data_IF_478037070602
#
_entry.id   IF_478037070602
#
_cell.length_a   1.000
_cell.length_b   1.000
_cell.length_c   1.000
_cell.angle_alpha   90.00
_cell.angle_beta   90.00
_cell.angle_gamma   90.00
#
_symmetry.space_group_name_H-M   'P 1'
#
loop_
_entity.id
_entity.type
_entity.pdbx_description
1 polymer ?
#
# COMPACT_ATOMS: atom_id res chain seq x y z
N UNK A 1 -53.48 -52.74 24.63
CA UNK A 1 -53.73 -52.23 23.24
C UNK A 1 -53.35 -50.55 22.99
N UNK A 2 -52.29 -50.46 23.36
CA UNK A 2 -51.91 -48.86 24.06
C UNK A 2 -50.94 -48.36 22.63
N UNK A 3 -51.78 -47.07 22.53
CA UNK A 3 -51.17 -46.35 21.29
C UNK A 3 -50.18 -45.48 21.64
N UNK A 4 -49.08 -45.26 21.50
CA UNK A 4 -48.42 -43.90 21.82
C UNK A 4 -48.21 -42.72 20.80
N UNK A 5 -48.81 -41.97 20.62
CA UNK A 5 -48.70 -40.43 20.12
C UNK A 5 -47.14 -40.05 20.27
N UNK A 6 -46.51 -40.00 18.39
CA UNK A 6 -45.19 -39.91 18.77
C UNK A 6 -45.58 -38.20 18.38
N UNK A 7 -45.17 -36.96 19.03
CA UNK A 7 -45.15 -35.59 18.33
C UNK A 7 -43.82 -35.63 17.77
N UNK A 8 -44.02 -35.18 16.38
CA UNK A 8 -42.74 -34.52 15.88
C UNK A 8 -42.85 -33.16 15.69
N UNK A 9 -41.94 -32.70 16.58
CA UNK A 9 -41.45 -31.08 16.72
C UNK A 9 -40.32 -31.23 15.72
N UNK A 10 -40.90 -29.86 14.24
CA UNK A 10 -40.03 -29.90 13.31
C UNK A 10 -38.98 -28.78 13.49
N UNK A 11 -37.63 -28.48 14.35
CA UNK A 11 -36.87 -27.95 14.61
C UNK A 11 -36.60 -27.25 13.12
N UNK A 12 -37.02 -26.31 12.76
CA UNK A 12 -36.54 -25.19 11.23
C UNK A 12 -34.87 -25.02 11.91
N UNK A 13 -33.99 -25.20 10.80
CA UNK A 13 -32.69 -24.74 11.18
C UNK A 13 -32.30 -23.11 10.17
N UNK A 14 -33.21 -22.33 10.64
CA UNK A 14 -32.43 -21.35 10.12
C UNK A 14 -31.07 -21.09 9.67
N UNK A 15 -30.26 -21.64 8.47
CA UNK A 15 -29.41 -21.09 7.63
C UNK A 15 -29.20 -20.01 7.19
N UNK A 16 -28.93 -18.95 8.12
CA UNK A 16 -28.60 -18.29 7.93
C UNK A 16 -27.61 -17.68 7.01
N UNK A 17 -27.75 -18.03 5.78
CA UNK A 17 -26.59 -17.40 5.27
C UNK A 17 -26.46 -15.86 4.93
N UNK A 18 -26.16 -15.06 5.39
CA UNK A 18 -25.89 -13.86 5.31
C UNK A 18 -25.05 -13.86 4.24
N UNK A 19 -25.77 -13.57 2.91
CA UNK A 19 -24.97 -13.04 1.62
C UNK A 19 -24.70 -11.88 1.93
N UNK A 20 -22.38 -11.86 1.79
CA UNK A 20 -22.59 -10.28 1.83
C UNK A 20 -22.97 -9.76 0.81
N UNK A 21 -23.84 -8.45 1.48
CA UNK A 21 -24.52 -7.23 -0.04
C UNK A 21 -23.03 -6.80 -0.11
N UNK A 22 -23.12 -6.90 -1.62
CA UNK A 22 -22.64 -5.85 -2.10
C UNK A 22 -22.08 -5.05 -1.94
N UNK A 23 -21.28 -4.02 -1.54
CA UNK A 23 -21.33 -2.16 -1.30
C UNK A 23 -21.91 -1.58 -2.49
N UNK A 24 -22.28 -0.80 -2.05
CA UNK A 24 -22.86 0.02 -3.29
C UNK A 24 -21.88 1.43 -3.69
N UNK A 25 -21.21 1.73 -4.78
CA UNK A 25 -19.86 2.25 -4.97
C UNK A 25 -20.13 3.64 -5.72
N UNK A 26 -19.53 4.34 -5.69
CA UNK A 26 -18.63 4.80 -4.73
C UNK A 26 -19.01 4.59 -2.88
N UNK A 27 -18.43 4.34 -2.68
CA UNK A 27 -18.60 4.39 -0.71
C UNK A 27 -18.18 5.90 -0.24
N UNK A 28 -17.03 5.89 -0.55
CA UNK A 28 -16.90 7.13 -0.29
C UNK A 28 -17.06 8.22 -1.19
N UNK A 29 -17.83 9.03 -1.07
CA UNK A 29 -18.13 10.36 -2.22
C UNK A 29 -16.98 11.35 -1.83
N UNK A 30 -16.47 11.80 -3.65
CA UNK A 30 -15.66 12.97 -3.56
C UNK A 30 -16.00 13.49 -3.92
N UNK A 31 -15.71 15.21 -3.33
CA UNK A 31 -16.79 16.59 -3.46
C UNK A 31 -14.97 17.38 -3.81
N UNK A 32 -14.62 17.97 -5.05
CA UNK A 32 -13.68 18.85 -4.83
C UNK A 32 -13.85 19.88 -5.80
N UNK A 33 -13.54 21.34 -5.54
CA UNK A 33 -13.45 22.78 -6.10
C UNK A 33 -12.95 22.63 -7.32
N UNK A 34 -13.22 23.50 -7.75
CA UNK A 34 -12.38 23.35 -8.97
C UNK A 34 -11.08 23.46 -9.06
N UNK A 35 -10.53 24.50 -7.76
CA UNK A 35 -8.99 25.17 -7.43
C UNK A 35 -8.43 23.76 -7.23
N UNK A 36 -9.55 22.72 -7.05
CA UNK A 36 -8.42 21.18 -6.36
C UNK A 36 -8.94 20.29 -7.60
N UNK A 37 -9.24 20.51 -8.77
CA UNK A 37 -9.31 19.59 -10.00
C UNK A 37 -8.50 20.23 -10.44
N UNK A 38 -8.18 21.79 -10.54
CA UNK A 38 -7.14 22.26 -11.55
C UNK A 38 -5.55 21.91 -11.23
N UNK A 39 -5.36 21.69 -9.47
CA UNK A 39 -4.02 21.32 -8.86
C UNK A 39 -4.25 19.76 -9.45
N UNK A 40 -5.14 19.09 -9.09
CA UNK A 40 -4.99 17.29 -9.01
C UNK A 40 -4.40 17.08 -10.73
N UNK A 41 -4.98 17.52 -11.85
CA UNK A 41 -5.13 17.70 -12.89
C UNK A 41 -3.64 17.94 -13.65
N UNK A 42 -2.60 18.82 -12.82
CA UNK A 42 -1.22 19.02 -12.72
C UNK A 42 -0.63 18.01 -11.68
N UNK A 43 -0.54 17.65 -10.70
CA UNK A 43 -0.33 16.11 -9.93
C UNK A 43 0.10 14.99 -11.20
N UNK A 44 -1.37 14.80 -12.10
CA UNK A 44 -1.23 13.28 -12.47
C UNK A 44 -1.10 13.83 -13.82
N UNK A 45 -0.77 15.28 -14.42
CA UNK A 45 0.27 15.40 -15.80
C UNK A 45 0.95 14.57 -16.21
N UNK A 46 2.13 14.24 -15.74
CA UNK A 46 3.52 13.19 -16.56
C UNK A 46 2.75 12.43 -16.11
N UNK A 47 2.05 11.33 -15.41
CA UNK A 47 1.37 10.28 -15.61
C UNK A 47 0.66 10.03 -16.62
N UNK A 48 -0.76 11.27 -17.09
CA UNK A 48 -1.34 10.99 -18.01
C UNK A 48 -0.80 11.16 -19.52
N UNK A 49 0.84 11.54 -19.51
CA UNK A 49 1.09 11.95 -20.69
C UNK A 49 2.25 10.73 -21.51
N UNK A 50 2.62 9.61 -20.41
CA UNK A 50 3.19 8.35 -20.24
C UNK A 50 2.62 7.35 -21.72
N UNK A 51 2.50 6.68 -22.00
CA UNK A 51 1.77 5.45 -22.91
C UNK A 51 1.35 4.51 -21.71
N UNK A 52 0.28 3.92 -21.58
CA UNK A 52 0.09 2.76 -20.87
C UNK A 52 0.78 1.91 -20.61
N UNK A 53 1.62 1.21 -21.14
CA UNK A 53 2.82 0.83 -20.94
C UNK A 53 4.22 0.96 -20.46
N UNK A 54 4.63 1.83 -20.62
CA UNK A 54 5.62 3.03 -20.37
C UNK A 54 5.32 3.55 -18.40
N UNK A 55 3.95 3.84 -18.12
CA UNK A 55 3.20 4.45 -16.90
C UNK A 55 3.66 2.89 -16.34
N UNK A 56 2.82 1.86 -16.57
CA UNK A 56 2.65 0.31 -16.12
C UNK A 56 4.62 -0.26 -15.65
N UNK A 57 5.29 0.30 -16.43
CA UNK A 57 6.87 -0.10 -16.39
C UNK A 57 7.81 0.22 -15.58
N UNK A 58 7.30 1.56 -15.11
CA UNK A 58 7.97 2.58 -13.62
C UNK A 58 7.01 2.21 -12.96
N UNK A 59 6.05 1.29 -12.59
CA UNK A 59 5.85 0.68 -11.29
C UNK A 59 6.30 -0.43 -10.93
N UNK A 60 6.81 -0.22 -9.26
CA UNK A 60 7.93 -1.50 -9.13
C UNK A 60 7.44 -2.33 -8.65
N UNK A 61 8.08 -3.62 -9.11
CA UNK A 61 7.84 -4.98 -8.86
C UNK A 61 8.32 -5.44 -7.66
N UNK A 62 9.14 -4.54 -6.75
CA UNK A 62 10.13 -4.80 -5.76
C UNK A 62 10.09 -4.14 -4.65
N UNK A 63 10.14 -4.63 -3.29
CA UNK A 63 10.43 -3.63 -2.15
C UNK A 63 11.34 -3.02 -2.44
N UNK A 64 11.56 -1.62 -1.81
CA UNK A 64 12.14 -0.41 -1.85
C UNK A 64 12.76 -0.04 -0.49
N UNK A 65 13.87 0.71 -0.10
CA UNK A 65 14.70 1.51 0.74
C UNK A 65 14.23 2.68 0.97
N UNK A 66 13.51 3.49 1.62
CA UNK A 66 13.78 4.82 2.45
C UNK A 66 15.32 5.47 2.70
N UNK A 67 15.41 4.98 3.42
CA UNK A 67 17.05 4.99 4.07
C UNK A 67 18.17 5.01 3.39
N UNK A 68 18.31 5.35 1.87
CA UNK A 68 19.58 5.04 1.26
C UNK A 68 19.92 6.77 0.94
N UNK A 69 21.43 6.88 1.94
CA UNK A 69 21.96 7.99 2.07
C UNK A 69 22.93 8.24 0.66
N UNK A 70 23.52 9.77 0.60
CA UNK A 70 24.40 9.89 -0.43
C UNK A 70 25.56 9.50 -0.06
N UNK A 71 27.06 8.71 -0.43
CA UNK A 71 28.14 8.69 0.04
C UNK A 71 29.47 9.85 -0.47
N UNK A 72 28.35 10.73 -1.15
CA UNK A 72 29.40 12.07 -1.72
C UNK A 72 29.26 12.92 -1.11
N UNK A 73 28.66 13.10 -0.03
CA UNK A 73 28.74 14.24 1.14
C UNK A 73 27.64 14.14 2.24
N UNK A 74 28.28 14.57 3.49
CA UNK A 74 27.15 14.31 4.76
C UNK A 74 26.35 15.31 5.15
N UNK A 75 25.25 16.17 4.16
CA UNK A 75 24.61 16.58 4.14
C UNK A 75 22.79 16.25 3.77
N UNK A 76 22.08 16.21 4.97
CA UNK A 76 20.73 16.13 4.80
C UNK A 76 20.75 15.30 6.36
N UNK A 77 19.62 14.12 6.50
CA UNK A 77 19.07 13.88 7.83
C UNK A 77 18.24 12.59 7.60
N UNK A 78 19.05 11.74 8.40
CA UNK A 78 18.56 9.95 8.71
C UNK A 78 18.49 9.35 7.20
N UNK A 79 19.65 10.16 6.10
CA UNK A 79 19.24 9.42 5.04
C UNK A 79 18.26 9.83 3.88
N UNK A 80 18.03 11.10 4.26
CA UNK A 80 16.94 11.56 3.37
C UNK A 80 17.15 11.86 2.20
N UNK A 81 18.04 12.74 1.66
CA UNK A 81 18.81 13.57 0.94
C UNK A 81 18.65 12.60 -0.30
N UNK A 82 18.46 11.59 -0.78
CA UNK A 82 18.40 11.38 -2.14
C UNK A 82 16.93 11.28 -2.74
N UNK A 83 16.36 12.40 -3.84
CA UNK A 83 15.20 12.35 -4.30
C UNK A 83 15.50 11.80 -5.60
N UNK A 84 13.64 11.32 -5.86
CA UNK A 84 13.36 10.54 -7.24
C UNK A 84 12.27 11.82 -7.84
N UNK A 85 12.68 11.63 -9.04
CA UNK A 85 11.51 11.90 -10.37
C UNK A 85 11.18 10.70 -10.92
N UNK A 86 9.84 11.02 -11.73
CA UNK A 86 9.48 10.47 -12.93
C UNK A 86 10.01 10.43 -14.11
N UNK A 87 10.37 12.10 -14.40
CA UNK A 87 11.76 12.11 -15.67
C UNK A 87 12.70 11.29 -15.83
N UNK A 88 13.11 10.82 -14.39
CA UNK A 88 14.88 10.19 -14.77
C UNK A 88 14.43 8.99 -13.32
N UNK A 89 13.28 7.78 -13.83
CA UNK A 89 12.53 6.69 -12.69
C UNK A 89 13.90 5.80 -12.54
N UNK A 90 15.03 5.40 -12.86
CA UNK A 90 16.02 4.40 -12.79
C UNK A 90 17.48 5.13 -11.62
N UNK A 91 17.13 6.52 -11.45
CA UNK A 91 18.11 7.44 -10.88
C UNK A 91 18.04 7.98 -9.48
N UNK A 92 18.85 8.40 -8.78
CA UNK A 92 18.32 9.37 -7.32
C UNK A 92 19.05 9.89 -7.48
N UNK A 93 18.99 11.22 -6.96
CA UNK A 93 19.66 12.77 -6.74
C UNK A 93 19.81 13.18 -5.47
N UNK A 94 20.70 13.79 -5.05
CA UNK A 94 20.87 13.87 -3.98
C UNK A 94 20.59 15.43 -3.67
N UNK A 95 19.55 15.89 -3.30
CA UNK A 95 19.29 17.31 -2.96
C UNK A 95 19.95 18.84 -2.52
N UNK A 96 21.68 17.93 -1.69
CA UNK A 96 22.82 18.62 -1.29
C UNK A 96 23.79 19.41 -2.74
N UNK A 97 24.69 17.81 -2.51
CA UNK A 97 25.29 17.90 -3.97
C UNK A 97 25.35 17.56 -5.03
N UNK A 98 23.81 17.51 -5.37
CA UNK A 98 23.02 17.32 -6.86
C UNK A 98 23.64 16.41 -7.74
N UNK A 99 24.70 15.33 -6.92
CA UNK A 99 25.28 14.08 -7.70
C UNK A 99 23.99 13.26 -7.79
N UNK A 100 24.19 12.46 -9.35
CA UNK A 100 22.68 11.25 -9.25
C UNK A 100 23.62 10.42 -9.51
N UNK A 101 22.93 9.21 -9.00
CA UNK A 101 22.97 7.70 -7.89
C UNK A 101 22.33 6.82 -9.03
N UNK A 102 23.00 5.99 -9.15
CA UNK A 102 24.18 5.27 -9.54
C UNK A 102 25.30 6.30 -10.63
N UNK A 103 26.12 6.08 -10.75
CA UNK A 103 27.33 6.76 -11.79
C UNK A 103 28.45 6.08 -11.33
N UNK A 104 29.87 6.28 -11.92
CA UNK A 104 30.87 5.80 -12.41
C UNK A 104 32.20 5.66 -11.27
N UNK A 105 31.40 7.02 -10.15
CA UNK A 105 32.02 6.61 -8.84
C UNK A 105 31.38 5.98 -7.97
N UNK A 106 30.24 5.56 -7.80
CA UNK A 106 29.27 4.80 -7.17
C UNK A 106 28.66 4.10 -8.10
N UNK A 107 29.20 2.93 -8.26
CA UNK A 107 28.55 2.06 -9.19
C UNK A 107 27.48 1.19 -8.70
N UNK A 108 25.87 0.71 -9.19
CA UNK A 108 25.33 -0.47 -9.25
C UNK A 108 25.79 -1.42 -9.43
N UNK A 109 26.99 -2.09 -9.51
CA UNK A 109 27.46 -3.24 -10.14
C UNK A 109 27.53 -4.40 -9.22
N UNK A 110 27.44 -4.87 -8.00
CA UNK A 110 26.93 -5.63 -7.22
C UNK A 110 25.73 -6.05 -6.66
N UNK A 111 25.12 -7.33 -6.66
CA UNK A 111 23.90 -7.66 -6.27
C UNK A 111 23.41 -8.33 -5.15
N UNK A 112 22.40 -8.67 -4.57
CA UNK A 112 22.36 -9.31 -3.71
C UNK A 112 20.78 -10.16 -4.17
N UNK A 113 21.20 -11.30 -3.94
CA UNK A 113 19.51 -12.37 -4.95
C UNK A 113 19.05 -12.82 -3.43
N UNK A 114 18.07 -13.13 -3.51
CA UNK A 114 17.27 -13.23 -2.78
C UNK A 114 15.32 -14.17 -3.16
N UNK A 115 15.14 -14.91 -2.56
CA UNK A 115 13.61 -15.14 -2.74
C UNK A 115 13.19 -14.64 -2.31
N UNK A 116 11.54 -14.10 -3.17
CA UNK A 116 10.42 -13.20 -2.32
C UNK A 116 9.68 -14.17 -2.19
N UNK A 117 8.54 -14.00 -1.81
CA UNK A 117 7.48 -14.75 -0.79
C UNK A 117 6.98 -15.92 -1.59
N UNK A 118 6.88 -15.64 -3.13
CA UNK A 118 6.22 -16.26 -4.16
C UNK A 118 7.26 -17.63 -4.79
N UNK A 119 8.56 -17.42 -4.27
CA UNK A 119 9.21 -18.44 -4.49
C UNK A 119 10.28 -17.77 -5.33
N UNK A 120 10.16 -16.72 -6.59
CA UNK A 120 10.79 -16.35 -7.29
C UNK A 120 12.17 -15.50 -7.06
N UNK A 121 13.53 -15.70 -7.32
CA UNK A 121 14.47 -14.97 -7.37
C UNK A 121 14.61 -13.76 -7.64
N UNK A 122 15.15 -13.29 -6.89
CA UNK A 122 14.65 -11.26 -7.18
C UNK A 122 16.08 -10.58 -6.87
N UNK A 123 16.75 -9.60 -7.38
CA UNK A 123 17.68 -9.04 -7.73
C UNK A 123 17.81 -7.46 -6.82
N UNK A 124 19.06 -7.48 -6.20
CA UNK A 124 18.83 -5.93 -5.62
C UNK A 124 20.26 -5.55 -6.14
N UNK A 125 20.50 -4.38 -6.81
CA UNK A 125 21.59 -3.79 -7.65
C UNK A 125 22.62 -3.19 -5.91
N UNK A 126 23.27 -3.04 -5.51
CA UNK A 126 24.31 -2.23 -4.85
C UNK A 126 25.51 -1.52 -4.89
N UNK A 127 25.82 -0.39 -4.12
CA UNK A 127 27.27 -0.27 -4.33
C UNK A 127 28.08 -0.31 -3.06
N UNK A 128 28.81 -0.99 -2.41
CA UNK A 128 29.39 -0.97 -1.35
C UNK A 128 30.56 -0.29 -0.75
N UNK A 129 30.62 0.14 -0.08
CA UNK A 129 31.80 1.35 0.91
C UNK A 129 32.65 0.38 1.30
N UNK A 130 34.21 1.38 1.33
CA UNK A 130 35.25 0.19 2.18
C UNK A 130 35.03 -0.06 3.61
N UNK A 131 34.00 0.21 4.02
CA UNK A 131 33.15 0.03 5.54
C UNK A 131 32.37 -1.30 5.29
N UNK A 132 31.90 -1.84 4.41
CA UNK A 132 30.96 -3.06 3.80
C UNK A 132 29.80 -2.49 3.83
N UNK A 133 29.16 -1.11 3.85
CA UNK A 133 28.10 -0.54 3.85
C UNK A 133 27.24 -0.44 2.45
N UNK A 134 26.32 -1.10 2.24
CA UNK A 134 25.70 -0.87 0.90
C UNK A 134 24.77 -0.19 0.77
N UNK A 135 24.86 0.51 -0.31
CA UNK A 135 24.09 1.61 -0.87
C UNK A 135 23.19 0.94 -2.27
N UNK A 136 21.51 0.74 -1.62
CA UNK A 136 20.98 0.72 -2.74
C UNK A 136 19.86 1.21 -3.84
N UNK A 137 20.75 2.15 -4.29
CA UNK A 137 20.39 3.37 -5.21
C UNK A 137 18.84 3.17 -5.66
N UNK A 138 19.02 2.01 -6.30
CA UNK A 138 17.88 1.50 -7.45
C UNK A 138 17.03 0.97 -6.53
N UNK A 139 17.07 0.26 -5.23
CA UNK A 139 15.63 0.06 -4.36
C UNK A 139 15.21 1.22 -3.48
N UNK A 140 15.84 2.61 -3.10
CA UNK A 140 15.20 3.81 -2.87
C UNK A 140 14.60 4.11 -4.35
N UNK A 141 14.82 4.42 -5.58
CA UNK A 141 14.36 4.57 -6.43
C UNK A 141 12.35 4.07 -6.36
N UNK A 142 13.04 2.66 -6.44
CA UNK A 142 12.00 1.65 -6.25
C UNK A 142 11.02 2.39 -5.34
N UNK A 143 11.48 2.49 -4.01
CA UNK A 143 10.37 3.33 -2.72
C UNK A 143 9.59 4.77 -3.03
N UNK A 144 10.42 5.35 -3.94
CA UNK A 144 9.49 6.65 -3.63
C UNK A 144 8.56 6.42 -5.33
N UNK A 145 8.69 5.65 -6.11
CA UNK A 145 8.24 5.31 -7.53
C UNK A 145 6.59 4.72 -6.75
N UNK A 146 7.20 3.74 -5.43
CA UNK A 146 5.83 3.47 -5.36
C UNK A 146 4.50 4.44 -4.24
N UNK A 147 5.58 5.33 -3.56
CA UNK A 147 4.88 6.31 -2.87
C UNK A 147 3.94 7.06 -3.70
N UNK A 148 4.96 7.63 -4.90
CA UNK A 148 4.42 8.47 -6.14
C UNK A 148 2.81 7.90 -7.04
N UNK A 149 3.57 6.43 -7.08
CA UNK A 149 2.87 6.05 -7.76
C UNK A 149 1.08 5.43 -7.18
N UNK A 150 1.21 5.55 -5.97
CA UNK A 150 -0.36 5.16 -4.96
C UNK A 150 -0.81 6.37 -4.59
N UNK A 151 -0.01 7.28 -4.35
CA UNK A 151 -0.64 9.13 -4.43
C UNK A 151 -1.54 9.30 -5.86
N UNK A 152 -0.50 8.95 -6.99
CA UNK A 152 -1.52 9.34 -8.23
C UNK A 152 -2.91 8.45 -8.76
N UNK A 153 -2.50 7.46 -8.50
CA UNK A 153 -3.67 6.26 -8.29
C UNK A 153 -5.11 6.97 -7.54
N UNK A 154 -4.70 7.34 -6.03
CA UNK A 154 -5.84 8.41 -5.58
C UNK A 154 -6.32 9.27 -6.46
N UNK A 155 -5.27 10.30 -6.52
CA UNK A 155 -5.82 11.47 -7.26
C UNK A 155 -6.30 11.25 -8.69
N UNK A 156 -5.81 10.01 -9.50
CA UNK A 156 -6.90 9.65 -10.58
C UNK A 156 -8.31 9.08 -10.24
N UNK A 157 -8.50 8.34 -9.12
CA UNK A 157 -10.01 8.28 -9.06
C UNK A 157 -10.69 8.97 -8.50
N UNK A 158 -9.83 9.72 -7.60
CA UNK A 158 -11.23 11.40 -7.25
C UNK A 158 -10.90 12.35 -8.51
N UNK A 159 -10.11 12.38 -9.33
CA UNK A 159 -10.14 13.13 -10.80
C UNK A 159 -11.66 12.44 -11.76
N UNK A 160 -11.66 11.29 -11.57
CA UNK A 160 -12.49 9.94 -12.21
C UNK A 160 -13.60 10.79 -11.91
N UNK A 161 -14.11 10.55 -10.32
CA UNK A 161 -15.35 10.41 -9.78
C UNK A 161 -15.89 12.30 -9.86
N UNK A 162 -15.05 13.61 -9.97
CA UNK A 162 -15.50 14.88 -10.22
C UNK A 162 -15.81 14.74 -11.47
N UNK A 163 -15.22 14.02 -12.32
CA UNK A 163 -15.09 14.56 -13.94
C UNK A 163 -16.03 13.82 -14.86
N UNK A 164 -15.94 12.63 -14.55
CA UNK A 164 -16.60 11.66 -15.32
C UNK A 164 -15.41 11.11 -16.52
N UNK A 165 -14.39 11.88 -16.17
CA UNK A 165 -13.15 11.57 -17.44
C UNK A 165 -12.78 10.22 -17.46
N UNK A 166 -13.02 9.16 -18.30
CA UNK A 166 -12.40 7.98 -17.99
C UNK A 166 -11.14 7.70 -18.59
N UNK A 167 -10.44 8.43 -19.07
CA UNK A 167 -8.80 8.42 -19.26
C UNK A 167 -7.90 8.38 -17.40
N UNK A 168 -8.77 9.07 -16.18
CA UNK A 168 -7.90 8.54 -15.43
C UNK A 168 -8.16 7.70 -14.69
N UNK A 169 -9.71 7.12 -14.58
CA UNK A 169 -10.17 5.58 -14.46
C UNK A 169 -9.11 4.65 -15.20
N UNK A 170 -9.51 4.46 -16.63
CA UNK A 170 -8.35 3.75 -16.77
C UNK A 170 -7.01 3.55 -16.26
N UNK A 171 -6.05 4.88 -16.20
CA UNK A 171 -5.09 4.94 -15.21
C UNK A 171 -4.76 4.36 -14.39
N UNK A 172 -5.57 4.79 -13.69
CA UNK A 172 -6.22 4.59 -11.83
C UNK A 172 -6.16 2.38 -12.32
N UNK A 173 -6.68 1.95 -12.85
CA UNK A 173 -7.15 0.70 -13.07
C UNK A 173 -5.85 -0.45 -13.07
N UNK A 174 -4.91 0.38 -13.96
CA UNK A 174 -3.53 0.20 -14.23
C UNK A 174 -3.11 -0.01 -13.19
N UNK A 175 -2.65 1.45 -12.89
CA UNK A 175 -2.04 1.47 -11.55
C UNK A 175 -2.18 0.18 -10.53
N UNK A 176 -3.57 0.20 -9.89
CA UNK A 176 -4.16 -1.01 -9.04
C UNK A 176 -3.63 -2.39 -9.37
N UNK A 177 -3.82 -2.59 -10.72
CA UNK A 177 -3.47 -3.64 -10.89
C UNK A 177 -2.06 -4.39 -10.72
N UNK A 178 -1.34 -3.33 -11.49
CA UNK A 178 -0.07 -3.61 -11.34
C UNK A 178 0.55 -3.94 -9.95
N UNK A 179 0.31 -2.81 -8.79
CA UNK A 179 0.50 -3.62 -7.64
C UNK A 179 0.05 -4.68 -6.87
N UNK A 180 -1.39 -4.86 -7.46
CA UNK A 180 -1.90 -6.37 -6.83
C UNK A 180 -1.13 -7.23 -7.50
N UNK A 181 -0.32 -7.15 -8.76
CA UNK A 181 0.07 -8.03 -9.22
C UNK A 181 1.46 -8.30 -8.40
N UNK A 182 2.37 -7.57 -7.68
CA UNK A 182 3.48 -7.32 -7.16
C UNK A 182 3.54 -7.77 -5.81
N UNK A 183 2.54 -6.92 -5.13
CA UNK A 183 2.13 -7.12 -3.76
C UNK A 183 2.69 -8.51 -2.97
N UNK A 184 2.09 -9.72 -3.39
CA UNK A 184 2.45 -11.10 -3.03
C UNK A 184 3.76 -11.18 -3.02
N UNK A 185 4.42 -10.74 -3.95
CA UNK A 185 6.38 -10.97 -3.97
C UNK A 185 6.96 -10.17 -3.12
N UNK A 186 6.35 -8.61 -2.47
CA UNK A 186 7.04 -8.00 -2.04
C UNK A 186 7.41 -8.45 -0.35
N UNK A 187 8.52 -8.01 -0.32
CA UNK A 187 9.73 -8.48 0.85
C UNK A 187 9.52 -7.97 2.06
N UNK A 188 9.05 -8.07 3.30
CA UNK A 188 9.48 -7.45 4.32
C UNK A 188 10.53 -6.79 4.86
N UNK A 189 10.58 -5.44 4.57
CA UNK A 189 12.31 -4.56 5.10
C UNK A 189 12.70 -4.06 6.08
N UNK A 190 13.81 -4.38 6.60
CA UNK A 190 14.67 -3.76 7.22
C UNK A 190 15.06 -2.66 6.63
N UNK A 191 14.84 -1.33 7.06
CA UNK A 191 14.80 -0.18 7.00
C UNK A 191 14.87 1.08 7.67
N UNK A 192 16.16 1.06 8.57
CA UNK A 192 16.80 1.99 9.73
C UNK A 192 17.22 3.05 9.25
N UNK A 193 17.70 4.24 9.95
CA UNK A 193 18.70 4.92 9.11
C UNK A 193 20.29 4.66 9.59
N UNK A 194 20.86 5.24 9.23
CA UNK A 194 22.42 4.90 9.74
C UNK A 194 22.67 2.93 9.70
N UNK A 195 21.67 2.57 9.16
CA UNK A 195 22.06 0.69 9.59
C UNK A 195 21.99 0.16 8.14
N UNK A 196 22.40 -0.91 8.55
CA UNK A 196 22.57 -1.83 6.78
C UNK A 196 21.16 -1.92 6.66
N UNK A 197 21.04 -1.58 5.64
CA UNK A 197 19.65 -2.26 4.99
C UNK A 197 19.61 -3.72 4.39
N UNK A 198 18.45 -4.32 4.62
CA UNK A 198 17.92 -5.78 4.47
C UNK A 198 16.69 -6.45 4.48
N UNK A 199 15.87 -7.55 4.90
CA UNK A 199 14.93 -8.25 4.35
C UNK A 199 14.76 -8.82 5.67
N UNK A 200 13.73 -9.15 6.18
CA UNK A 200 13.20 -10.14 7.49
C UNK A 200 12.17 -10.98 6.70
N UNK A 201 13.01 -12.33 6.77
CA UNK A 201 11.92 -13.76 5.77
C UNK A 201 11.10 -14.28 6.65
N UNK A 202 11.07 -14.05 7.85
CA UNK A 202 10.54 -14.92 8.83
C UNK A 202 9.46 -14.01 9.86
N UNK A 203 8.43 -14.16 10.45
CA UNK A 203 7.62 -13.48 11.68
C UNK A 203 8.75 -13.93 12.80
N UNK A 204 8.89 -13.25 14.18
CA UNK A 204 7.78 -12.04 14.20
C UNK A 204 8.57 -11.13 13.56
N UNK A 205 7.94 -10.19 12.44
CA UNK A 205 8.38 -8.94 12.12
C UNK A 205 8.60 -7.77 12.82
N UNK A 206 9.65 -7.34 12.41
CA UNK A 206 10.23 -5.95 13.33
C UNK A 206 9.05 -4.87 13.19
N UNK A 207 8.43 -3.84 14.57
CA UNK A 207 7.55 -3.05 14.40
C UNK A 207 8.08 -1.69 12.97
N UNK A 208 9.23 -1.92 12.58
CA UNK A 208 9.66 -0.61 11.16
C UNK A 208 10.33 -1.63 9.94
N UNK A 209 8.94 -2.90 9.73
CA UNK A 209 9.59 -3.80 8.78
C UNK A 209 7.88 -4.17 8.61
N UNK A 210 7.83 -3.18 7.13
CA UNK A 210 6.70 -3.35 6.88
C UNK A 210 6.87 -3.84 5.38
N UNK A 211 5.71 -4.49 4.63
CA UNK A 211 6.10 -5.06 3.18
C UNK A 211 5.44 -4.24 2.28
N UNK A 212 4.06 -3.58 2.42
CA UNK A 212 3.99 -1.97 1.76
C UNK A 212 4.45 -1.05 1.99
N UNK A 213 4.47 -0.72 3.95
CA UNK A 213 4.89 0.05 4.53
C UNK A 213 6.25 0.17 4.54
N UNK A 214 6.82 0.99 5.19
CA UNK A 214 7.88 1.50 6.17
C UNK A 214 7.81 0.92 7.31
N UNK A 215 7.00 1.34 8.32
CA UNK A 215 6.18 0.86 9.43
C UNK A 215 5.69 -0.29 9.17
N UNK A 216 4.93 -1.13 10.37
CA UNK A 216 4.23 -2.02 10.16
C UNK A 216 2.37 -1.14 10.31
N UNK A 217 2.81 0.36 10.60
CA UNK A 217 1.51 1.01 10.76
C UNK A 217 0.88 1.46 9.96
N UNK A 218 1.95 1.26 8.81
CA UNK A 218 1.68 2.12 7.02
C UNK A 218 1.45 0.97 6.29
N UNK A 219 1.09 -0.55 6.63
CA UNK A 219 0.85 -1.52 5.89
C UNK A 219 -0.42 -1.81 4.65
N UNK A 220 -1.59 -1.09 5.80
CA UNK A 220 -2.69 -0.48 4.91
C UNK A 220 -2.58 0.24 3.35
N UNK A 221 -3.18 0.07 2.58
CA UNK A 221 -2.71 0.79 1.12
C UNK A 221 -4.23 1.14 1.14
N UNK A 222 -4.91 2.05 2.24
CA UNK A 222 -5.87 2.95 2.08
C UNK A 222 -6.15 3.54 0.99
N UNK A 223 -5.43 4.25 0.84
CA UNK A 223 -5.32 5.49 -0.62
C UNK A 223 -5.66 4.68 -1.94
N UNK A 224 -5.34 3.03 -2.28
CA UNK A 224 -5.82 2.70 -3.44
C UNK A 224 -6.39 1.98 -2.89
N UNK A 225 -7.20 1.35 -1.81
CA UNK A 225 -8.53 1.16 -1.51
C UNK A 225 -9.65 2.28 -1.90
N UNK A 226 -9.34 3.55 -1.58
CA UNK A 226 -10.57 4.87 -1.87
C UNK A 226 -9.81 4.91 -3.54
N UNK A 227 -8.83 5.07 -4.09
CA UNK A 227 -8.84 5.22 -5.93
C UNK A 227 -9.83 3.84 -6.17
N UNK A 228 -9.78 2.45 -6.02
CA UNK A 228 -10.06 1.12 -6.64
C UNK A 228 -11.94 2.11 -6.22
N UNK A 229 -12.62 2.11 -5.08
CA UNK A 229 -13.53 2.75 -4.60
C UNK A 229 -14.43 3.66 -6.00
N UNK A 230 -13.51 4.73 -5.56
CA UNK A 230 -13.62 5.77 -6.98
C UNK A 230 -14.22 5.07 -8.28
N UNK A 231 -13.08 4.39 -8.95
CA UNK A 231 -13.11 3.77 -10.19
C UNK A 231 -13.81 2.20 -10.32
N UNK A 232 -14.70 2.11 -8.67
CA UNK A 232 -15.34 0.71 -9.10
C UNK A 232 -16.49 0.33 -10.04
N UNK A 233 -17.09 1.36 -10.50
CA UNK A 233 -18.30 1.22 -11.52
C UNK A 233 -18.16 2.10 -12.99
N UNK A 234 -16.66 2.16 -13.28
CA UNK A 234 -16.37 3.20 -14.62
C UNK A 234 -16.57 1.76 -15.83
N UNK A 235 -16.25 0.82 -15.54
CA UNK A 235 -16.32 -0.58 -16.54
C UNK A 235 -14.90 -0.62 -16.92
N UNK A 236 -13.79 0.24 -16.40
CA UNK A 236 -12.14 -0.27 -16.96
C UNK A 236 -11.66 -1.40 -15.93
N UNK A 237 -12.15 -1.92 -14.86
CA UNK A 237 -11.77 -2.70 -14.17
C UNK A 237 -12.43 -4.23 -15.28
N UNK A 238 -13.50 -3.84 -15.93
CA UNK A 238 -14.06 -5.23 -16.53
C UNK A 238 -13.17 -5.26 -17.64
N UNK A 239 -13.01 -4.39 -18.34
CA UNK A 239 -12.14 -4.39 -19.80
C UNK A 239 -10.87 -5.00 -19.35
N UNK A 240 -10.34 -4.25 -18.71
CA UNK A 240 -8.91 -4.91 -18.30
C UNK A 240 -9.36 -6.08 -18.46
N UNK A 241 -9.83 -6.96 -16.83
CA UNK A 241 -10.01 -8.32 -17.17
C UNK A 241 -10.37 -9.07 -18.42
N UNK A 242 -11.43 -8.66 -19.01
CA UNK A 242 -11.25 -9.06 -20.24
C UNK A 242 -10.34 -8.90 -21.48
N UNK A 243 -9.40 -8.05 -21.38
CA UNK A 243 -8.24 -8.01 -22.44
C UNK A 243 -6.80 -9.15 -21.89
N UNK A 244 -6.88 -8.82 -20.16
CA UNK A 244 -5.97 -10.08 -19.71
C UNK A 244 -6.65 -11.66 -19.53
N UNK A 245 -7.70 -11.86 -19.29
CA UNK A 245 -8.63 -13.18 -19.49
C UNK A 245 -8.76 -13.67 -17.90
N UNK A 246 -8.36 -12.17 -16.80
CA UNK A 246 -8.27 -12.59 -15.37
C UNK A 246 -9.47 -11.93 -14.75
N UNK A 247 -9.66 -11.72 -13.81
CA UNK A 247 -10.54 -11.59 -12.75
C UNK A 247 -9.48 -10.07 -11.95
N UNK A 248 -9.48 -9.13 -12.94
CA UNK A 248 -8.90 -8.25 -12.06
C UNK A 248 -9.67 -7.45 -10.72
N UNK A 249 -10.84 -7.32 -10.92
CA UNK A 249 -11.24 -7.18 -9.47
C UNK A 249 -11.04 -8.07 -7.91
N UNK A 250 -10.81 -9.29 -8.20
CA UNK A 250 -11.00 -10.18 -7.84
C UNK A 250 -9.45 -10.15 -7.29
N UNK A 251 -8.44 -10.21 -7.87
CA UNK A 251 -6.75 -9.55 -7.88
C UNK A 251 -6.30 -9.02 -6.80
N UNK A 252 -7.42 -7.59 -6.98
CA UNK A 252 -6.40 -6.42 -6.35
C UNK A 252 -7.65 -6.84 -5.10
N UNK A 253 -8.70 -7.41 -4.94
CA UNK A 253 -9.41 -7.54 -3.38
C UNK A 253 -8.41 -8.46 -2.94
N UNK A 254 -8.11 -9.88 -3.32
CA UNK A 254 -7.52 -10.93 -2.59
C UNK A 254 -6.20 -10.92 -2.44
N UNK A 255 -5.56 -10.44 -3.28
CA UNK A 255 -3.72 -10.36 -3.76
C UNK A 255 -3.29 -9.56 -2.89
N UNK A 256 -3.95 -7.94 -3.20
CA UNK A 256 -3.73 -7.02 -2.29
C UNK A 256 -4.16 -6.49 -1.04
N UNK A 257 -5.56 -5.87 -1.12
CA UNK A 257 -6.01 -5.52 0.17
C UNK A 257 -6.77 -6.87 1.09
N UNK A 258 -6.83 -7.77 0.76
CA UNK A 258 -6.99 -8.85 1.70
C UNK A 258 -5.59 -9.60 2.11
N UNK A 259 -4.29 -9.32 0.86
CA UNK A 259 -3.27 -9.30 1.41
C UNK A 259 -2.70 -8.78 2.37
N UNK A 260 -2.47 -7.38 2.50
CA UNK A 260 -2.07 -6.29 3.26
C UNK A 260 -2.64 -6.63 4.91
N UNK A 261 -4.32 -7.06 4.64
CA UNK A 261 -5.04 -7.69 6.18
C UNK A 261 -3.90 -8.94 6.72
N UNK A 262 -3.83 -9.18 5.76
CA UNK A 262 -3.16 -11.13 6.16
C UNK A 262 -2.02 -10.50 6.68
N UNK A 263 -0.80 -9.73 6.07
CA UNK A 263 0.43 -9.24 6.21
C UNK A 263 0.14 -8.65 7.82
N UNK A 264 -1.13 -8.38 8.37
CA UNK A 264 -1.13 -7.39 9.75
C UNK A 264 -1.42 -8.55 10.58
N UNK A 265 -2.05 -9.44 10.28
CA UNK A 265 -1.91 -10.78 11.10
C UNK A 265 -1.07 -10.86 11.76
N UNK A 266 0.47 -11.14 11.01
CA UNK A 266 1.66 -11.93 11.54
C UNK A 266 2.49 -11.37 12.51
N UNK A 267 1.32 -10.37 13.51
CA UNK A 267 1.53 -9.33 14.37
C UNK A 267 0.52 -8.99 15.64
N UNK A 268 0.98 -8.80 17.00
CA UNK A 268 0.05 -8.55 18.26
C UNK A 268 -0.87 -7.35 17.43
N UNK A 269 -1.64 -7.33 18.45
CA UNK A 269 -2.81 -5.86 18.21
C UNK A 269 -2.07 -4.83 19.29
N UNK A 270 -1.60 -3.73 18.69
CA UNK A 270 -1.07 -2.68 19.73
C UNK A 270 -1.94 -1.42 19.85
N UNK A 271 -2.13 -0.83 20.47
CA UNK A 271 -2.73 0.21 21.01
C UNK A 271 -0.97 1.32 21.30
N UNK A 272 -0.68 1.78 20.15
CA UNK A 272 0.12 3.23 20.39
C UNK A 272 -0.13 4.36 19.79
N UNK A 273 0.43 5.66 19.39
CA UNK A 273 0.30 6.81 18.28
C UNK A 273 0.24 6.27 17.02
N UNK A 274 0.80 5.08 16.79
CA UNK A 274 0.51 5.13 15.20
C UNK A 274 -0.56 3.90 14.95
N UNK A 275 -1.01 2.96 16.01
CA UNK A 275 -2.04 2.13 15.60
C UNK A 275 -3.09 2.75 14.87
N UNK A 276 -4.04 3.94 15.09
CA UNK A 276 -4.81 4.23 14.31
C UNK A 276 -4.74 3.95 12.91
N UNK A 277 -3.60 4.17 12.12
CA UNK A 277 -3.61 3.92 10.63
C UNK A 277 -3.82 2.47 10.27
N UNK A 278 -3.57 1.96 11.19
CA UNK A 278 -4.14 0.09 10.95
C UNK A 278 -5.64 0.18 10.76
N UNK A 279 -5.90 0.88 11.81
CA UNK A 279 -7.61 0.95 12.30
C UNK A 279 -8.70 1.31 11.60
N UNK A 280 -8.00 2.65 10.27
CA UNK A 280 -8.03 3.53 9.45
C UNK A 280 -8.33 2.05 8.30
N UNK A 281 -7.23 1.87 7.97
CA UNK A 281 -6.73 0.96 7.04
C UNK A 281 -8.49 -0.35 7.42
N UNK A 282 -8.47 -0.81 8.08
CA UNK A 282 -9.59 -2.03 8.74
C UNK A 282 -11.21 -1.58 8.14
N UNK A 283 -11.09 -0.35 8.63
CA UNK A 283 -12.20 0.75 8.14
C UNK A 283 -12.89 1.36 6.78
N UNK A 284 -11.72 0.79 6.04
CA UNK A 284 -11.97 2.06 4.85
C UNK A 284 -11.75 0.31 3.80
N UNK A 285 -10.91 -0.06 4.02
CA UNK A 285 -11.01 -1.60 3.43
C UNK A 285 -12.18 -2.53 3.42
N UNK A 286 -12.59 -2.64 4.71
CA UNK A 286 -13.61 -3.12 5.06
C UNK A 286 -15.19 -2.48 4.45
N UNK A 287 -15.34 -1.09 4.77
CA UNK A 287 -16.38 -0.40 3.60
C UNK A 287 -16.45 -0.28 2.45
N UNK A 288 -15.00 -0.61 1.88
CA UNK A 288 -14.77 -0.83 0.24
C UNK A 288 -15.78 -2.30 -0.53
N UNK A 289 -14.65 -2.85 0.05
CA UNK A 289 -15.25 -4.50 0.05
C UNK A 289 -16.22 -5.24 0.45
N UNK A 290 -17.13 -4.26 1.35
CA UNK A 290 -18.46 -4.61 1.80
C UNK A 290 -18.45 -6.00 3.06
N UNK A 291 -17.26 -5.96 3.60
CA UNK A 291 -16.92 -6.46 4.43
C UNK A 291 -17.18 -6.63 6.14
N UNK A 292 -17.97 -7.06 6.57
CA UNK A 292 -18.69 -5.98 7.78
C UNK A 292 -17.59 -6.59 9.13
N UNK A 293 -17.35 -7.76 9.06
CA UNK A 293 -15.73 -8.18 9.86
C UNK A 293 -14.83 -7.39 10.29
N UNK A 294 -13.97 -7.01 9.07
CA UNK A 294 -12.71 -5.92 9.17
C UNK A 294 -13.27 -4.79 9.69
N UNK A 295 -15.08 -4.18 9.39
CA UNK A 295 -15.50 -2.66 10.23
C UNK A 295 -15.38 -3.01 11.45
N UNK A 296 -16.00 -3.70 11.86
CA UNK A 296 -16.12 -4.62 13.48
C UNK A 296 -14.92 -4.13 13.95
N UNK A 297 -13.46 -5.21 13.07
CA UNK A 297 -12.15 -5.06 13.92
C UNK A 297 -11.97 -3.87 13.84
N UNK A 298 -12.15 -2.87 12.99
CA UNK A 298 -11.78 -1.33 13.28
C UNK A 298 -12.47 -0.69 14.43
N UNK A 299 -13.57 -0.82 14.73
CA UNK A 299 -14.63 -0.77 16.06
C UNK A 299 -14.10 -0.57 17.22
N UNK A 300 -14.00 -2.39 17.02
CA UNK A 300 -12.92 -2.94 18.38
C UNK A 300 -11.34 -2.60 19.12
N UNK A 301 -11.12 -2.13 17.69
CA UNK A 301 -9.19 -1.29 18.13
C UNK A 301 -9.54 -0.36 18.50
N UNK A 302 -10.20 0.68 17.95
CA UNK A 302 -10.13 2.00 18.49
C UNK A 302 -10.93 1.89 19.75
N UNK A 303 -11.76 1.00 20.36
CA UNK A 303 -12.50 1.18 21.64
C UNK A 303 -11.47 0.66 22.35
N UNK A 304 -10.73 -0.77 21.92
CA UNK A 304 -9.46 -0.77 22.97
C UNK A 304 -8.36 0.15 23.46
N UNK A 305 -8.30 0.99 22.22
CA UNK A 305 -7.20 2.26 22.49
C UNK A 305 -7.82 3.40 23.20
N UNK A 306 -8.56 3.19 23.29
CA UNK A 306 -9.63 4.35 23.99
C UNK A 306 -9.90 3.74 25.47
N UNK A 307 -9.82 3.31 25.82
CA UNK A 307 -10.33 2.19 26.78
C UNK A 307 -8.60 2.37 27.85
N UNK A 308 -7.72 2.06 27.10
CA UNK A 308 -6.26 1.89 26.95
C UNK A 308 -5.48 2.91 27.38
N UNK A 309 -5.56 3.98 26.63
CA UNK A 309 -4.50 4.92 25.99
C UNK A 309 -4.82 6.35 26.64
N UNK A 310 -5.81 6.90 26.82
CA UNK A 310 -7.08 7.98 27.03
C UNK A 310 -6.94 7.83 28.39
N UNK A 311 -6.92 9.03 29.53
CA UNK A 311 -7.40 8.99 30.41
C UNK A 311 -9.12 9.65 30.76
N UNK A 312 -9.25 9.27 31.77
CA UNK A 312 -10.95 9.72 32.49
C UNK A 312 -11.31 11.23 31.52
N UNK A 313 -10.24 11.40 31.32
CA UNK A 313 -11.08 13.42 30.93
C UNK A 313 -10.69 13.40 29.49
N UNK A 314 -10.16 12.44 28.91
CA UNK A 314 -10.13 12.35 27.44
C UNK A 314 -8.43 12.51 26.71
N UNK A 315 -7.62 12.80 27.68
CA UNK A 315 -5.90 13.49 27.41
C UNK A 315 -5.46 12.26 26.97
N UNK A 316 -4.93 11.96 26.09
CA UNK A 316 -4.19 10.93 25.21
C UNK A 316 -2.74 10.88 26.19
N UNK A 317 -2.27 9.47 26.46
CA UNK A 317 -1.53 9.53 27.60
C UNK A 317 -0.21 9.97 27.34
N UNK A 318 0.32 9.61 25.98
CA UNK A 318 2.00 10.51 25.40
C UNK A 318 1.77 12.22 25.77
N UNK A 319 0.75 12.48 26.51
CA UNK A 319 1.04 13.69 26.44
C UNK A 319 1.19 14.62 25.26
N UNK A 320 1.33 14.50 23.96
CA UNK A 320 1.63 15.12 23.05
C UNK A 320 0.29 15.64 22.58
N UNK A 321 0.65 16.81 21.99
CA UNK A 321 -0.49 17.69 21.33
C UNK A 321 -0.65 16.80 19.89
N UNK A 322 -2.15 16.33 19.37
CA UNK A 322 -2.07 15.39 18.06
C UNK A 322 -2.12 16.29 16.77
#
# INVERSE_FOLDING_TARGET
MSIRFFLFITIQILTGVSAMQASEHPVYQVSLTEKEVARMKRRVRAVMALSEADMVALIPDKTGFRFVGCPDCDAGAQEGQLRWSIKDPYRVQCRYCEMVFPNEAYPDDQVLQVANPVGKRVTYPFWEDETGFRYYFRAKAWREARVYFAAIAEDLGQLYQATGDMAYARRATLILDAFARYYPGFLVSYDRAHEQKGFVFEPPYPNFGGKWGRWRADEMPTNLALAYDAIYTSGELERLSDAMGVDVKQRIEDDFFRGAIRQEGFQEITYGNASPRIYVGYAVIGRVLGDPKLVHEAVRRSLGLFERQFYADGFWHEGSLG
#
